data_IF_937843788877
#
_entry.id   IF_937843788877
#
_cell.length_a   1.000
_cell.length_b   1.000
_cell.length_c   1.000
_cell.angle_alpha   90.00
_cell.angle_beta   90.00
_cell.angle_gamma   90.00
#
_symmetry.space_group_name_H-M   'P 1'
#
loop_
_entity.id
_entity.type
_entity.pdbx_description
1 polymer ?
#
# COMPACT_ATOMS: atom_id res chain seq x y z
N UNK A 1 -55.60 -17.07 1.24
CA UNK A 1 -54.36 -16.36 2.02
C UNK A 1 -53.15 -17.56 1.13
N UNK A 2 -52.77 -17.22 0.62
CA UNK A 2 -51.57 -17.83 -0.17
C UNK A 2 -50.22 -17.41 0.83
N UNK A 3 -49.41 -18.44 1.04
CA UNK A 3 -48.10 -18.15 1.76
C UNK A 3 -47.34 -18.18 0.88
N UNK A 4 -46.77 -17.84 0.45
CA UNK A 4 -45.67 -17.36 -0.51
C UNK A 4 -44.11 -18.28 0.36
N UNK A 5 -43.69 -19.10 0.69
CA UNK A 5 -42.65 -20.26 0.69
C UNK A 5 -41.72 -19.37 0.37
N UNK A 6 -40.71 -17.89 0.53
CA UNK A 6 -39.74 -17.81 0.71
C UNK A 6 -38.43 -18.78 1.01
N UNK A 7 -38.06 -19.40 -0.39
CA UNK A 7 -36.94 -20.14 -0.53
C UNK A 7 -35.54 -19.00 -0.03
N UNK A 8 -35.45 -18.88 0.98
CA UNK A 8 -33.89 -18.36 1.31
C UNK A 8 -32.71 -19.35 0.85
N UNK A 9 -32.10 -19.22 -0.36
CA UNK A 9 -31.06 -19.30 -0.59
C UNK A 9 -30.02 -18.91 0.47
N UNK A 10 -29.59 -20.22 1.40
CA UNK A 10 -28.63 -19.49 2.04
C UNK A 10 -27.39 -20.33 0.92
N UNK A 11 -26.67 -18.74 0.89
CA UNK A 11 -25.22 -19.00 0.46
C UNK A 11 -24.33 -19.81 1.19
N UNK A 12 -23.72 -20.84 0.16
CA UNK A 12 -23.17 -22.01 0.98
C UNK A 12 -21.53 -21.22 0.42
N UNK A 13 -20.85 -20.72 0.64
CA UNK A 13 -20.04 -20.12 0.51
C UNK A 13 -18.99 -21.44 1.14
N UNK A 14 -18.50 -22.27 0.22
CA UNK A 14 -17.68 -23.63 0.53
C UNK A 14 -16.79 -23.00 1.47
N UNK A 15 -16.46 -23.37 2.74
CA UNK A 15 -15.33 -22.37 3.69
C UNK A 15 -13.89 -22.76 3.25
N UNK A 16 -13.26 -23.11 1.71
CA UNK A 16 -12.05 -23.49 1.88
C UNK A 16 -11.20 -23.12 0.40
N UNK A 17 -12.07 -22.30 -0.03
CA UNK A 17 -10.91 -22.28 -1.68
C UNK A 17 -9.27 -21.31 -1.10
N UNK A 18 -9.08 -21.77 -0.20
CA UNK A 18 -7.25 -21.02 -0.48
C UNK A 18 -6.99 -20.15 -2.16
N UNK A 19 -6.97 -19.16 -2.23
CA UNK A 19 -5.95 -18.44 -3.30
C UNK A 19 -5.40 -18.96 -4.10
N UNK A 20 -5.41 -19.05 -5.35
CA UNK A 20 -4.45 -19.55 -6.02
C UNK A 20 -3.82 -18.41 -7.13
N UNK A 21 -1.84 -19.20 -7.14
CA UNK A 21 -1.48 -18.38 -7.99
C UNK A 21 -2.07 -18.47 -9.05
N UNK A 22 -1.47 -17.59 -10.30
CA UNK A 22 -1.66 -17.05 -11.70
C UNK A 22 -0.51 -17.16 -12.24
N UNK A 23 0.08 -18.14 -12.96
CA UNK A 23 1.11 -18.30 -14.18
C UNK A 23 1.06 -16.89 -15.04
N UNK A 24 1.59 -15.48 -15.21
CA UNK A 24 1.09 -14.89 -15.69
C UNK A 24 2.41 -15.00 -17.43
N UNK A 25 1.98 -15.70 -18.61
CA UNK A 25 3.19 -15.86 -19.42
C UNK A 25 3.72 -14.51 -20.52
N UNK A 26 2.54 -13.94 -20.44
CA UNK A 26 2.70 -12.95 -21.47
C UNK A 26 1.90 -11.53 -21.32
N UNK A 27 1.84 -10.68 -21.84
CA UNK A 27 0.40 -9.72 -21.74
C UNK A 27 -0.67 -9.67 -22.50
N UNK A 28 -0.58 -10.79 -23.24
CA UNK A 28 -1.40 -10.89 -24.17
C UNK A 28 -2.18 -11.88 -23.04
N UNK A 29 -1.79 -13.09 -22.40
CA UNK A 29 -2.70 -13.72 -21.33
C UNK A 29 -2.71 -13.18 -20.43
N UNK A 30 -2.50 -12.17 -19.61
CA UNK A 30 -3.14 -11.52 -18.71
C UNK A 30 -4.46 -10.75 -19.07
N UNK A 31 -3.88 -10.00 -20.14
CA UNK A 31 -5.27 -9.29 -20.90
C UNK A 31 -6.38 -10.22 -21.04
N UNK A 32 -6.10 -11.92 -21.17
CA UNK A 32 -7.22 -12.82 -21.63
C UNK A 32 -7.94 -13.40 -20.22
N UNK A 33 -6.81 -13.63 -19.22
CA UNK A 33 -7.28 -13.70 -17.46
C UNK A 33 -8.09 -12.59 -16.98
N UNK A 34 -7.55 -11.37 -17.35
CA UNK A 34 -8.68 -10.20 -16.55
C UNK A 34 -10.10 -10.09 -17.67
N UNK A 35 -9.99 -10.50 -18.99
CA UNK A 35 -11.25 -10.27 -19.70
C UNK A 35 -12.06 -11.33 -19.11
N UNK A 36 -11.83 -12.53 -19.24
CA UNK A 36 -12.50 -14.10 -19.03
C UNK A 36 -12.62 -13.71 -17.48
N UNK A 37 -12.96 -12.60 -16.21
CA UNK A 37 -12.69 -12.65 -14.88
C UNK A 37 -13.49 -11.41 -15.02
N UNK A 38 -14.00 -10.75 -16.15
CA UNK A 38 -15.19 -9.78 -16.31
C UNK A 38 -14.42 -8.59 -15.46
N UNK A 39 -13.06 -7.69 -16.02
CA UNK A 39 -12.12 -6.90 -15.60
C UNK A 39 -12.15 -5.74 -16.52
N UNK A 40 -12.75 -4.78 -16.39
CA UNK A 40 -12.78 -3.46 -17.19
C UNK A 40 -11.79 -3.17 -17.72
N UNK A 41 -11.12 -3.09 -18.73
CA UNK A 41 -9.82 -3.16 -19.21
C UNK A 41 -9.59 -1.24 -20.15
N UNK A 42 -11.15 -1.32 -20.64
CA UNK A 42 -11.31 0.01 -21.15
C UNK A 42 -11.05 1.34 -20.32
N UNK A 43 -11.35 0.89 -18.88
CA UNK A 43 -11.45 1.99 -17.72
C UNK A 43 -9.71 2.28 -17.38
N UNK A 44 -8.85 1.16 -17.71
CA UNK A 44 -7.26 0.67 -17.42
C UNK A 44 -6.59 2.10 -18.49
N UNK A 45 -5.67 2.43 -17.69
CA UNK A 45 -4.97 4.03 -18.42
C UNK A 45 -5.52 4.99 -18.97
N UNK A 46 -6.26 5.36 -17.79
CA UNK A 46 -6.93 6.32 -18.36
C UNK A 46 -7.56 7.17 -16.69
N UNK A 47 -7.12 8.47 -16.82
CA UNK A 47 -7.39 9.15 -15.55
C UNK A 47 -6.03 9.21 -14.32
N UNK A 48 -6.76 8.30 -13.24
CA UNK A 48 -5.25 7.94 -12.43
C UNK A 48 -5.32 6.22 -12.77
N UNK A 49 -5.68 5.79 -13.45
CA UNK A 49 -5.57 4.34 -13.72
C UNK A 49 -4.38 3.72 -14.33
N UNK A 50 -3.74 3.12 -13.63
CA UNK A 50 -2.33 2.89 -14.34
C UNK A 50 -3.02 1.76 -15.81
N UNK A 51 -2.25 1.36 -17.05
CA UNK A 51 -2.42 0.92 -18.25
C UNK A 51 -2.23 -0.83 -17.33
N UNK A 52 -3.13 -1.40 -18.06
CA UNK A 52 -2.35 -3.41 -18.15
C UNK A 52 -1.13 -3.47 -18.37
N UNK A 53 -0.19 -2.82 -19.21
CA UNK A 53 1.45 -3.04 -19.44
C UNK A 53 2.00 -2.90 -18.31
N UNK A 54 1.03 -1.87 -17.60
CA UNK A 54 1.80 -1.63 -16.19
C UNK A 54 1.43 -2.20 -14.86
N UNK A 55 0.65 -3.29 -15.19
CA UNK A 55 -0.04 -4.33 -14.28
C UNK A 55 0.92 -5.21 -14.64
N UNK A 56 1.15 -5.99 -15.71
CA UNK A 56 2.42 -7.02 -16.44
C UNK A 56 3.48 -6.60 -15.72
N UNK A 57 4.20 -5.59 -16.25
CA UNK A 57 5.00 -4.90 -15.51
C UNK A 57 5.31 -5.37 -13.90
N UNK A 58 4.29 -4.96 -12.98
CA UNK A 58 4.32 -5.29 -11.71
C UNK A 58 3.97 -6.53 -11.12
N UNK A 59 3.88 -7.83 -12.20
CA UNK A 59 3.90 -8.87 -11.96
C UNK A 59 5.09 -9.79 -12.39
N UNK A 60 5.89 -9.41 -13.13
CA UNK A 60 7.50 -9.80 -13.76
C UNK A 60 8.49 -9.26 -12.78
N UNK A 61 8.00 -8.02 -12.44
CA UNK A 61 9.56 -7.45 -11.38
C UNK A 61 8.70 -8.24 -10.12
N UNK A 62 7.48 -8.98 -9.65
CA UNK A 62 7.77 -9.75 -8.41
C UNK A 62 6.92 -9.29 -7.53
N UNK A 63 6.89 -7.22 -7.84
CA UNK A 63 5.77 -6.40 -7.05
C UNK A 63 4.64 -6.57 -6.88
N UNK A 64 3.91 -7.67 -7.72
CA UNK A 64 2.77 -7.88 -7.29
C UNK A 64 2.30 -9.54 -7.81
N UNK A 65 1.68 -10.13 -7.35
CA UNK A 65 1.02 -11.72 -7.29
C UNK A 65 -0.62 -11.58 -7.68
N UNK A 66 -1.10 -12.49 -9.15
CA UNK A 66 -2.51 -12.61 -9.24
C UNK A 66 -2.52 -13.66 -8.66
N UNK A 67 -3.55 -13.92 -7.75
CA UNK A 67 -4.61 -15.20 -7.33
C UNK A 67 -6.01 -15.23 -7.97
N UNK A 68 -6.80 -16.59 -7.79
CA UNK A 68 -7.84 -16.36 -7.95
C UNK A 68 -8.42 -17.53 -7.10
N UNK A 69 -9.53 -17.00 -5.81
CA UNK A 69 -9.99 -17.75 -5.03
C UNK A 69 -11.28 -18.40 -5.14
N UNK A 70 -11.89 -18.53 -6.65
CA UNK A 70 -12.26 -19.42 -7.35
C UNK A 70 -13.61 -18.63 -8.06
N UNK A 71 -13.74 -17.48 -7.11
CA UNK A 71 -14.86 -16.92 -7.56
C UNK A 71 -14.27 -15.24 -8.48
N UNK A 72 -13.44 -14.71 -8.28
CA UNK A 72 -12.39 -13.46 -8.66
C UNK A 72 -10.68 -13.90 -8.62
N UNK A 73 -10.50 -12.70 -9.80
CA UNK A 73 -8.94 -12.60 -9.48
C UNK A 73 -9.23 -11.55 -7.93
N UNK A 74 -7.83 -11.43 -7.47
CA UNK A 74 -7.39 -10.90 -6.64
C UNK A 74 -5.61 -10.39 -6.65
N UNK A 75 -5.17 -9.35 -7.01
CA UNK A 75 -3.98 -8.85 -7.32
C UNK A 75 -3.45 -8.20 -5.22
N UNK A 76 -2.31 -9.45 -5.27
CA UNK A 76 -2.01 -9.48 -3.95
C UNK A 76 -0.97 -8.68 -4.02
N UNK A 77 -0.41 -8.16 -3.36
CA UNK A 77 1.07 -7.43 -2.96
C UNK A 77 1.39 -7.20 -1.35
N UNK A 78 2.99 -7.39 -1.36
CA UNK A 78 3.39 -6.96 0.13
C UNK A 78 3.92 -6.22 0.29
N UNK A 79 3.59 -5.50 1.49
CA UNK A 79 3.47 -3.86 1.83
C UNK A 79 5.08 -3.88 3.37
N UNK A 80 5.65 -3.60 3.15
CA UNK A 80 6.27 -2.90 4.48
C UNK A 80 5.96 -1.83 5.06
N UNK A 81 5.43 -1.04 5.60
CA UNK A 81 5.24 0.16 6.74
C UNK A 81 5.85 0.17 7.60
N UNK A 82 6.53 1.41 7.82
CA UNK A 82 7.28 1.65 9.03
C UNK A 82 6.82 3.37 9.49
N UNK A 83 7.31 3.30 10.83
CA UNK A 83 7.41 5.11 10.93
C UNK A 83 8.99 5.09 11.19
N UNK A 84 9.19 6.17 10.81
CA UNK A 84 10.83 6.57 10.72
C UNK A 84 11.53 7.42 11.70
N UNK A 85 12.36 7.54 12.25
CA UNK A 85 12.80 8.30 13.43
C UNK A 85 14.29 8.75 13.00
N UNK A 86 14.70 10.05 13.70
CA UNK A 86 16.04 10.40 13.86
C UNK A 86 16.36 11.22 14.94
N UNK A 87 17.78 10.73 15.40
CA UNK A 87 17.91 11.51 16.62
C UNK A 87 19.10 13.01 15.85
N UNK A 88 18.17 13.80 16.64
CA UNK A 88 18.47 15.38 16.56
C UNK A 88 18.94 16.36 18.14
N UNK A 89 19.00 17.63 17.43
CA UNK A 89 18.93 18.68 18.72
C UNK A 89 17.51 19.81 18.19
N UNK A 90 16.57 19.56 19.27
CA UNK A 90 15.74 20.73 18.78
C UNK A 90 16.70 22.17 18.83
N UNK A 91 16.04 22.74 17.30
CA UNK A 91 16.87 24.38 16.85
C UNK A 91 16.51 25.10 17.66
N UNK A 92 15.52 25.46 18.99
CA UNK A 92 15.18 26.21 19.62
C UNK A 92 15.83 26.09 20.59
N UNK A 93 15.70 24.93 21.38
CA UNK A 93 16.52 24.81 22.77
C UNK A 93 17.66 23.96 22.51
N UNK A 94 18.19 23.44 21.86
CA UNK A 94 19.29 22.56 21.38
C UNK A 94 19.39 21.60 21.98
N UNK A 95 18.67 20.90 22.34
CA UNK A 95 18.56 20.04 23.45
C UNK A 95 18.61 18.60 22.36
N UNK A 96 19.06 17.29 22.95
CA UNK A 96 18.82 16.37 21.99
C UNK A 96 17.36 15.76 21.99
N UNK A 97 17.01 15.36 20.98
CA UNK A 97 15.24 15.33 20.63
C UNK A 97 15.29 14.52 19.28
N UNK A 98 13.96 13.13 19.93
CA UNK A 98 13.93 12.41 18.47
C UNK A 98 12.65 13.05 18.07
N UNK A 99 13.29 12.54 16.73
CA UNK A 99 11.64 13.29 15.14
C UNK A 99 11.50 12.17 14.77
N UNK A 100 10.22 12.42 14.36
CA UNK A 100 9.28 11.51 13.23
C UNK A 100 9.27 11.71 11.81
N UNK A 101 9.65 11.35 10.78
CA UNK A 101 9.28 11.86 9.75
C UNK A 101 7.32 11.35 9.60
N UNK A 102 7.26 13.05 8.89
CA UNK A 102 6.25 12.59 8.33
C UNK A 102 6.04 12.47 6.64
N UNK A 103 5.40 10.97 6.12
CA UNK A 103 5.38 11.20 4.55
C UNK A 103 4.87 12.56 3.87
N UNK A 104 4.04 12.74 4.53
CA UNK A 104 3.22 13.80 4.00
C UNK A 104 3.70 15.43 3.68
N UNK A 105 4.83 15.08 4.25
CA UNK A 105 5.44 16.69 4.07
C UNK A 105 7.16 16.12 3.73
N UNK A 106 7.58 15.35 3.63
CA UNK A 106 8.74 14.53 3.38
C UNK A 106 9.74 15.10 4.93
N UNK A 107 8.84 15.64 5.84
CA UNK A 107 9.52 16.52 7.05
C UNK A 107 9.51 15.85 8.76
N UNK A 108 10.07 16.55 9.30
CA UNK A 108 10.45 15.82 10.63
C UNK A 108 10.24 16.65 11.51
N UNK A 109 9.25 15.98 12.27
CA UNK A 109 8.69 16.62 13.46
C UNK A 109 9.10 16.00 14.78
N UNK A 110 9.21 16.70 15.68
CA UNK A 110 9.13 16.48 17.36
C UNK A 110 8.39 14.77 17.06
N UNK A 111 8.59 13.87 18.01
CA UNK A 111 8.25 12.74 18.87
C UNK A 111 7.09 13.13 19.80
N UNK A 112 6.37 12.52 19.75
CA UNK A 112 4.78 12.88 20.51
C UNK A 112 4.18 14.52 20.13
N UNK A 113 4.71 14.90 19.08
CA UNK A 113 3.60 16.40 18.70
C UNK A 113 3.02 15.50 17.36
N UNK A 114 1.29 16.16 17.91
CA UNK A 114 0.66 15.51 16.83
C UNK A 114 -0.26 17.00 16.33
N UNK A 115 -0.11 16.48 14.95
CA UNK A 115 -0.01 17.78 14.10
C UNK A 115 -1.48 17.63 13.95
N UNK A 116 -2.62 18.71 13.87
CA UNK A 116 -4.27 18.23 13.86
C UNK A 116 -4.43 19.78 12.75
N UNK A 117 -3.74 20.60 12.68
CA UNK A 117 -4.25 22.06 11.69
C UNK A 117 -2.65 22.13 10.81
N UNK A 118 -2.79 23.06 9.88
CA UNK A 118 -1.55 23.54 9.06
C UNK A 118 -0.76 24.33 9.79
N UNK A 119 -1.28 24.94 11.00
CA UNK A 119 -0.86 26.29 11.60
C UNK A 119 0.01 25.24 12.83
N UNK A 120 -0.18 24.40 13.47
CA UNK A 120 0.34 23.35 14.16
C UNK A 120 2.01 22.84 13.45
N UNK A 121 1.89 22.40 12.19
CA UNK A 121 2.84 22.25 11.36
C UNK A 121 3.47 23.13 10.67
N UNK A 122 3.20 24.12 10.94
CA UNK A 122 4.15 25.66 10.35
C UNK A 122 4.86 26.08 11.38
N UNK A 123 4.29 25.56 12.72
CA UNK A 123 5.34 25.77 13.99
C UNK A 123 6.10 24.92 13.89
N UNK A 124 5.89 23.91 13.85
CA UNK A 124 7.05 22.44 13.79
C UNK A 124 7.44 21.89 12.52
N UNK A 125 7.61 22.39 11.50
CA UNK A 125 8.42 21.83 9.98
C UNK A 125 8.99 23.56 9.76
N UNK A 126 9.92 23.25 8.78
CA UNK A 126 10.50 24.10 7.85
C UNK A 126 9.57 24.87 6.65
N UNK A 127 9.24 26.30 6.92
CA UNK A 127 8.22 26.55 5.75
C UNK A 127 8.29 26.39 4.49
N UNK A 128 7.44 26.13 3.61
CA UNK A 128 7.43 26.13 2.00
C UNK A 128 7.28 24.51 1.56
N UNK A 129 6.58 24.01 2.30
CA UNK A 129 6.18 21.86 1.51
C UNK A 129 5.48 21.51 2.50
N UNK A 130 3.98 21.89 2.57
CA UNK A 130 3.43 20.99 3.36
C UNK A 130 1.67 21.34 3.30
N UNK A 131 1.03 19.45 3.17
CA UNK A 131 0.11 19.46 2.80
C UNK A 131 -0.71 18.81 4.38
N UNK A 132 -1.86 18.38 4.69
CA UNK A 132 -2.46 17.82 6.18
C UNK A 132 -2.99 16.59 5.62
N UNK A 133 -2.56 15.30 5.66
CA UNK A 133 -3.22 13.69 5.54
C UNK A 133 -3.12 13.22 7.22
N UNK A 134 -3.51 12.56 7.42
CA UNK A 134 -4.18 11.49 8.74
C UNK A 134 -3.64 10.20 8.26
N UNK A 135 -2.16 9.86 8.61
CA UNK A 135 -1.66 8.56 8.05
C UNK A 135 -0.83 8.24 9.21
N UNK A 136 -1.08 6.38 9.44
CA UNK A 136 -0.73 6.06 10.63
C UNK A 136 0.95 5.68 10.53
N UNK A 137 1.45 5.55 9.39
CA UNK A 137 2.68 4.93 8.94
C UNK A 137 3.07 6.27 8.44
N UNK A 138 5.11 6.69 8.71
CA UNK A 138 5.73 7.40 8.15
C UNK A 138 6.03 7.15 6.50
N UNK A 139 6.01 5.63 6.20
CA UNK A 139 6.16 5.33 5.05
C UNK A 139 5.66 4.37 4.46
N UNK A 140 5.65 4.16 3.31
CA UNK A 140 5.19 2.44 2.65
C UNK A 140 5.75 2.15 1.72
N UNK A 141 6.12 0.93 1.63
CA UNK A 141 7.24 0.61 0.40
C UNK A 141 6.23 -0.76 -0.30
N UNK A 142 6.03 -0.89 -1.38
CA UNK A 142 6.04 -2.89 -2.02
C UNK A 142 7.37 -3.21 -1.93
N UNK A 143 7.34 -4.66 -1.23
CA UNK A 143 8.46 -5.77 -0.95
C UNK A 143 8.35 -6.35 -2.71
N UNK A 144 9.63 -6.58 -3.09
CA UNK A 144 9.59 -7.70 -3.67
C UNK A 144 9.85 -8.78 -2.81
N UNK A 145 9.96 -10.07 -4.03
CA UNK A 145 9.62 -11.21 -2.90
C UNK A 145 10.71 -11.86 -1.90
N UNK A 146 12.30 -11.31 -2.24
CA UNK A 146 13.52 -11.72 -1.37
C UNK A 146 13.55 -10.97 -0.28
N UNK A 147 12.65 -9.41 -0.46
CA UNK A 147 12.96 -8.62 0.85
C UNK A 147 12.63 -9.04 2.00
N UNK A 148 13.16 -8.69 3.11
CA UNK A 148 12.45 -8.15 4.47
C UNK A 148 11.70 -6.84 4.45
N UNK A 149 10.87 -6.44 5.45
CA UNK A 149 9.94 -5.71 5.22
C UNK A 149 11.01 -4.54 5.36
N UNK A 150 12.47 -4.45 6.26
CA UNK A 150 12.93 -3.43 6.84
C UNK A 150 14.19 -2.94 4.94
N UNK A 151 14.47 -4.05 4.53
CA UNK A 151 15.21 -3.99 3.39
C UNK A 151 14.47 -3.55 2.28
N UNK A 152 13.28 -3.62 1.79
CA UNK A 152 12.42 -3.06 1.07
C UNK A 152 12.34 -1.94 1.29
N UNK A 153 11.80 -1.52 2.88
CA UNK A 153 11.61 -0.18 3.20
C UNK A 153 12.88 0.95 3.19
N UNK A 154 14.53 0.49 3.12
CA UNK A 154 15.62 1.16 2.99
C UNK A 154 15.66 1.48 1.69
N UNK A 155 15.37 -0.01 0.79
CA UNK A 155 15.32 0.64 -0.68
C UNK A 155 14.38 1.83 -1.47
N UNK A 156 13.10 1.67 -1.03
CA UNK A 156 11.97 2.90 -1.45
C UNK A 156 12.42 4.19 -1.12
N UNK A 157 13.21 4.26 0.73
CA UNK A 157 13.35 5.46 1.03
C UNK A 157 15.19 5.69 0.56
N UNK A 158 15.89 5.47 -0.22
CA UNK A 158 16.81 5.65 -0.62
C UNK A 158 16.49 6.16 -2.56
N UNK A 159 15.90 5.66 -3.04
CA UNK A 159 15.06 5.96 -4.26
C UNK A 159 14.28 6.65 -4.23
N UNK A 160 12.89 6.67 -3.59
CA UNK A 160 12.22 8.12 -3.78
C UNK A 160 12.40 9.27 -2.80
N UNK A 161 13.55 9.20 -1.86
CA UNK A 161 13.97 10.74 -0.73
C UNK A 161 15.04 10.31 -0.63
N UNK A 162 15.98 9.65 -1.89
CA UNK A 162 17.60 10.03 -1.98
C UNK A 162 18.12 9.77 -0.06
N UNK A 163 17.56 9.12 1.04
CA UNK A 163 18.19 9.81 2.32
C UNK A 163 18.07 8.16 2.83
N UNK A 164 19.13 7.60 3.21
CA UNK A 164 19.84 6.48 3.98
C UNK A 164 19.27 6.39 5.17
N UNK A 165 18.82 5.13 5.79
CA UNK A 165 18.49 5.45 6.77
C UNK A 165 19.20 3.76 7.37
N UNK A 166 19.38 3.55 8.68
CA UNK A 166 19.73 2.60 9.89
C UNK A 166 18.71 1.97 9.85
N UNK A 167 18.21 0.65 10.34
CA UNK A 167 17.27 -0.34 10.48
C UNK A 167 16.66 0.24 12.57
N UNK A 168 17.64 1.01 12.98
CA UNK A 168 17.53 1.47 14.00
C UNK A 168 16.49 2.80 14.06
N UNK A 169 16.33 3.12 12.93
CA UNK A 169 15.59 4.40 12.72
C UNK A 169 14.44 4.29 12.16
N UNK A 170 14.23 2.60 12.06
CA UNK A 170 12.96 2.30 11.30
C UNK A 170 11.95 1.41 12.62
N UNK A 171 10.70 1.73 12.79
CA UNK A 171 9.50 1.21 13.88
C UNK A 171 8.67 0.14 12.48
N UNK A 172 9.05 -1.16 12.33
CA UNK A 172 7.76 -1.55 11.10
C UNK A 172 7.03 -1.47 12.02
N UNK A 173 5.28 -1.38 11.08
CA UNK A 173 4.36 -1.22 11.46
C UNK A 173 3.08 -1.96 10.70
N UNK A 174 3.56 -3.08 11.82
CA UNK A 174 2.13 -4.84 11.56
C UNK A 174 0.91 -3.92 11.90
N UNK A 175 0.29 -4.53 10.56
CA UNK A 175 -1.03 -4.01 10.36
C UNK A 175 -2.07 -5.55 9.93
N UNK A 176 -3.15 -5.73 9.97
CA UNK A 176 -4.16 -6.78 9.74
C UNK A 176 -3.98 -5.95 7.99
N UNK A 177 -3.81 -6.94 6.97
CA UNK A 177 -4.09 -7.89 5.53
C UNK A 177 -5.49 -6.65 5.58
N UNK A 178 -5.31 -5.57 4.32
CA UNK A 178 -6.23 -4.74 3.64
C UNK A 178 -6.99 -5.52 2.53
N UNK A 179 -7.97 -5.73 2.13
CA UNK A 179 -8.56 -5.81 0.85
C UNK A 179 -9.59 -4.75 0.86
N UNK A 180 -9.06 -4.19 -0.68
CA UNK A 180 -9.85 -3.04 -1.13
C UNK A 180 -9.65 -3.27 -2.69
N UNK A 181 -10.78 -2.26 -3.52
CA UNK A 181 -10.47 -2.36 -4.85
C UNK A 181 -9.62 -0.84 -5.02
N UNK A 182 -9.42 -1.63 -5.92
CA UNK A 182 -7.47 -0.77 -6.84
C UNK A 182 -8.04 0.69 -7.35
N UNK A 183 -7.79 1.81 -6.77
CA UNK A 183 -7.93 2.31 -7.58
C UNK A 183 -7.31 3.17 -9.10
N UNK A 184 -5.79 2.15 -8.88
CA UNK A 184 -4.95 2.30 -10.00
C UNK A 184 -5.54 1.39 -11.01
N UNK A 185 -6.43 0.16 -10.13
CA UNK A 185 -6.74 -1.11 -11.58
C UNK A 185 -7.98 -1.39 -11.20
N UNK A 186 -8.88 -0.41 -11.73
CA UNK A 186 -10.35 -0.16 -12.04
C UNK A 186 -10.81 -1.84 -11.93
N UNK A 187 -11.79 -2.31 -11.10
CA UNK A 187 -12.78 -3.76 -10.98
C UNK A 187 -11.83 -4.55 -10.14
N UNK A 188 -10.17 -4.35 -10.21
CA UNK A 188 -9.40 -5.69 -9.99
C UNK A 188 -9.46 -5.20 -8.06
N UNK A 189 -9.78 -6.71 -7.43
CA UNK A 189 -9.63 -6.32 -6.06
C UNK A 189 -8.21 -6.80 -5.68
N UNK A 190 -7.69 -5.86 -4.48
CA UNK A 190 -6.25 -6.00 -4.38
C UNK A 190 -6.19 -6.44 -2.73
N UNK A 191 -5.65 -7.34 -2.32
CA UNK A 191 -4.75 -7.31 -1.18
C UNK A 191 -3.78 -6.80 -0.56
N UNK A 192 -3.99 -6.31 0.29
CA UNK A 192 -2.16 -5.28 1.00
C UNK A 192 -2.01 -6.65 2.04
N UNK A 193 -0.89 -7.16 1.70
CA UNK A 193 -0.15 -7.90 3.41
C UNK A 193 0.60 -6.77 3.85
N UNK A 194 0.47 -6.02 5.05
CA UNK A 194 1.25 -5.32 5.42
C UNK A 194 2.45 -5.80 7.05
N UNK A 195 3.61 -5.35 6.62
CA UNK A 195 4.46 -5.65 7.36
C UNK A 195 5.15 -4.75 8.36
#
# INVERSE_FOLDING_TARGET
>A
MDIHQDQSRGDLRQPNNTPRPIEVTSLNHLKEILLENRIPLGEWGTGKAKPVEAFYASLQEGEAVILHDGEQLIREVRVAAVKIYREGKDPYTGKPERFKLLERCQSFVPEGVTIETQADLEQHTIPGRTVVRDVDTSCSEIMLPHETPVEGMIRGCEEELHITFSETELELFDKPSKETVSPSFPGLLSRYERF
#
